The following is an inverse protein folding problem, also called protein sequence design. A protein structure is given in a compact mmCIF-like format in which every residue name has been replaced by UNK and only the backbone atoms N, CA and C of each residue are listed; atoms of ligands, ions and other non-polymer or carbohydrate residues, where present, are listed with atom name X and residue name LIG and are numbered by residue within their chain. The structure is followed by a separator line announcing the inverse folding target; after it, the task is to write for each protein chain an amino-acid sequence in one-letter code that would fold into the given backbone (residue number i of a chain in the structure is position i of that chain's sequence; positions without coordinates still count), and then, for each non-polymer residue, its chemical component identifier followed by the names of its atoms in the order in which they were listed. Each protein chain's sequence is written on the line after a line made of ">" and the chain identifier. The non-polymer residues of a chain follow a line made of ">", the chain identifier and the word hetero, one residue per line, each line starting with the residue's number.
data_IF_058525045146
#
_entry.id   IF_058525045146
#
_cell.length_a   1.000
_cell.length_b   1.000
_cell.length_c   1.000
_cell.angle_alpha   90.00
_cell.angle_beta   90.00
_cell.angle_gamma   90.00
#
_symmetry.space_group_name_H-M   'P 1'
#
loop_
_entity.id
_entity.type
_entity.pdbx_description
1 polymer ?
#
# COMPACT_ATOMS: atom_id res chain seq x y z
N UNK A 1 -4.39 -13.77 34.24
CA UNK A 1 -5.21 -13.38 32.77
C UNK A 1 -4.82 -13.51 31.37
N UNK A 2 -3.46 -13.63 30.99
CA UNK A 2 -2.78 -14.38 30.19
C UNK A 2 -3.30 -15.73 29.98
N UNK A 3 -3.14 -16.88 31.08
CA UNK A 3 -3.37 -17.86 31.28
C UNK A 3 -4.83 -18.46 30.22
N UNK A 4 -5.77 -17.52 30.69
CA UNK A 4 -7.12 -17.37 30.23
C UNK A 4 -7.35 -17.23 28.68
N UNK A 5 -6.70 -16.17 28.02
CA UNK A 5 -6.15 -15.96 26.93
C UNK A 5 -5.71 -16.70 26.04
N UNK A 6 -4.54 -17.94 26.68
CA UNK A 6 -3.76 -18.63 26.06
C UNK A 6 -4.95 -19.78 25.60
N UNK A 7 -5.37 -19.99 26.70
CA UNK A 7 -6.64 -21.35 26.64
C UNK A 7 -8.09 -20.90 25.74
N UNK A 8 -8.06 -20.06 25.96
CA UNK A 8 -9.16 -19.60 24.52
C UNK A 8 -8.66 -19.87 23.15
N UNK A 9 -7.51 -19.35 23.10
CA UNK A 9 -6.68 -19.45 21.48
C UNK A 9 -6.48 -20.94 21.06
N UNK A 10 -6.00 -22.07 22.49
CA UNK A 10 -5.74 -23.07 22.08
C UNK A 10 -6.96 -23.70 21.85
N UNK A 11 -8.12 -23.72 22.47
CA UNK A 11 -9.64 -24.22 21.69
C UNK A 11 -9.99 -23.98 20.03
N UNK A 12 -9.61 -22.53 20.01
CA UNK A 12 -10.00 -22.02 18.92
C UNK A 12 -9.24 -22.49 17.85
N UNK A 13 -7.76 -22.64 18.00
CA UNK A 13 -7.02 -23.10 17.37
C UNK A 13 -7.20 -24.65 16.55
N UNK A 14 -8.23 -25.10 17.28
CA UNK A 14 -8.69 -26.92 17.05
C UNK A 14 -9.26 -26.66 15.34
N UNK A 15 -8.43 -28.01 14.83
CA UNK A 15 -9.48 -27.87 13.65
C UNK A 15 -10.90 -28.25 13.47
N UNK A 16 -11.64 -27.86 12.72
CA UNK A 16 -13.18 -28.25 12.94
C UNK A 16 -13.39 -28.97 11.90
N UNK A 17 -14.52 -30.03 11.73
CA UNK A 17 -15.13 -30.92 11.01
C UNK A 17 -16.28 -30.28 10.52
N UNK A 18 -16.10 -30.41 9.17
CA UNK A 18 -17.50 -29.41 8.19
C UNK A 18 -17.71 -30.47 7.08
N UNK A 19 -18.80 -31.71 7.19
CA UNK A 19 -18.45 -32.52 6.24
C UNK A 19 -18.02 -33.01 5.73
N UNK A 20 -17.63 -34.09 6.62
CA UNK A 20 -16.04 -34.78 6.79
C UNK A 20 -14.80 -34.42 6.10
N UNK A 21 -14.59 -32.95 6.01
CA UNK A 21 -13.59 -31.93 5.65
C UNK A 21 -13.14 -31.53 6.97
N UNK A 22 -11.63 -31.71 7.26
CA UNK A 22 -11.17 -31.17 8.01
C UNK A 22 -10.30 -29.33 8.18
N UNK A 23 -10.67 -28.33 8.58
CA UNK A 23 -10.29 -27.35 8.07
C UNK A 23 -9.48 -26.79 9.68
N UNK A 24 -8.23 -25.74 9.00
CA UNK A 24 -7.42 -25.35 10.06
C UNK A 24 -7.97 -23.58 10.38
N UNK A 25 -8.26 -23.79 11.23
CA UNK A 25 -8.76 -22.41 11.74
C UNK A 25 -7.88 -21.49 13.05
N UNK A 26 -7.74 -20.55 13.02
CA UNK A 26 -7.27 -20.19 14.01
C UNK A 26 -7.97 -18.20 14.49
N UNK A 27 -7.74 -17.67 15.94
CA UNK A 27 -8.25 -16.82 16.14
C UNK A 27 -7.34 -15.58 16.21
N UNK A 28 -7.60 -14.39 16.43
CA UNK A 28 -6.53 -13.46 16.56
C UNK A 28 -7.27 -12.27 17.82
N UNK A 29 -6.66 -11.96 18.71
CA UNK A 29 -7.73 -11.85 20.18
C UNK A 29 -6.99 -11.03 20.73
N UNK A 30 -8.15 -9.65 20.97
CA UNK A 30 -7.78 -8.43 21.61
C UNK A 30 -8.16 -8.55 22.89
N UNK A 31 -7.26 -7.95 23.81
CA UNK A 31 -7.60 -7.78 25.38
C UNK A 31 -7.12 -6.44 25.96
N UNK A 32 -8.12 -5.88 26.64
CA UNK A 32 -8.33 -4.76 27.58
C UNK A 32 -8.39 -4.69 28.53
N UNK A 33 -7.69 -4.05 29.37
CA UNK A 33 -7.22 -4.30 30.37
C UNK A 33 -7.85 -2.52 31.83
N UNK A 34 -8.39 -2.85 32.77
CA UNK A 34 -8.89 -2.08 33.39
C UNK A 34 -8.41 -2.16 34.97
N UNK A 35 -8.18 -0.76 35.65
CA UNK A 35 -8.13 -0.99 37.44
C UNK A 35 -9.27 -0.38 37.56
N UNK A 36 -9.77 0.77 36.82
CA UNK A 36 -10.48 2.09 37.30
C UNK A 36 -11.90 1.30 37.01
N UNK A 37 -12.93 1.24 38.32
CA UNK A 37 -13.98 0.67 37.85
C UNK A 37 -15.08 2.12 37.18
N UNK A 38 -14.68 3.14 37.22
CA UNK A 38 -15.09 4.21 36.49
C UNK A 38 -15.06 4.44 34.84
N UNK A 39 -14.24 3.53 34.81
CA UNK A 39 -13.88 3.56 32.88
C UNK A 39 -15.02 3.52 32.08
N UNK A 40 -14.89 4.62 31.26
CA UNK A 40 -16.26 4.31 30.10
C UNK A 40 -15.99 2.24 29.49
N UNK A 41 -16.87 1.58 29.50
CA UNK A 41 -17.24 0.39 29.03
C UNK A 41 -17.10 0.40 27.69
N UNK A 42 -17.20 1.65 27.03
CA UNK A 42 -17.31 1.45 25.32
C UNK A 42 -15.87 2.06 24.68
N UNK A 43 -15.17 2.80 25.55
CA UNK A 43 -13.43 2.93 25.56
C UNK A 43 -12.86 1.51 25.64
N UNK A 44 -13.41 0.78 26.55
CA UNK A 44 -12.79 -0.74 26.75
C UNK A 44 -12.98 -2.07 25.55
N UNK A 45 -14.18 -1.73 25.05
CA UNK A 45 -14.58 -2.21 23.86
C UNK A 45 -13.69 -1.78 22.64
N UNK A 46 -13.27 -0.63 22.19
CA UNK A 46 -12.92 0.01 21.37
C UNK A 46 -11.23 -0.62 21.41
N UNK A 47 -10.46 -0.24 22.92
CA UNK A 47 -9.07 -0.60 23.05
C UNK A 47 -9.39 -2.26 22.71
N UNK A 48 -9.93 -2.82 22.75
CA UNK A 48 -9.93 -4.29 22.88
C UNK A 48 -9.76 -5.12 21.34
N UNK A 49 -11.02 -3.95 20.69
CA UNK A 49 -11.06 -4.16 19.23
C UNK A 49 -9.85 -3.87 18.47
N UNK A 50 -9.48 -2.72 19.10
CA UNK A 50 -7.89 -2.08 18.27
C UNK A 50 -6.88 -3.01 18.58
N UNK A 51 -6.64 -3.71 19.75
CA UNK A 51 -5.78 -4.76 19.97
C UNK A 51 -5.82 -6.25 19.25
N UNK A 52 -7.39 -6.53 19.04
CA UNK A 52 -7.53 -7.95 18.23
C UNK A 52 -6.89 -7.59 16.67
N UNK A 53 -7.15 -5.89 16.17
CA UNK A 53 -6.98 -5.86 14.62
C UNK A 53 -5.49 -5.62 14.74
N UNK A 54 -4.36 -5.38 15.49
CA UNK A 54 -3.04 -5.07 16.21
C UNK A 54 -2.59 -6.79 16.00
N UNK A 55 -3.33 -7.43 16.46
CA UNK A 55 -2.54 -9.36 16.06
C UNK A 55 -3.03 -9.48 14.89
N UNK A 56 -3.89 -9.17 14.31
CA UNK A 56 -4.36 -9.54 12.81
C UNK A 56 -3.30 -9.34 11.93
N UNK A 57 -2.73 -8.26 12.19
CA UNK A 57 -1.15 -8.12 11.48
C UNK A 57 -0.42 -8.06 11.76
N UNK A 58 0.23 -8.32 12.75
CA UNK A 58 1.55 -9.01 13.16
C UNK A 58 1.69 -10.02 13.74
N UNK A 59 0.39 -10.37 14.26
CA UNK A 59 0.61 -12.48 14.82
C UNK A 59 -1.02 -12.95 14.38
N UNK A 60 -1.00 -13.37 12.99
CA UNK A 60 -2.10 -13.59 13.04
C UNK A 60 -2.55 -15.19 13.65
N UNK A 61 -3.35 -15.04 14.23
CA UNK A 61 -3.68 -16.53 15.03
C UNK A 61 -2.89 -16.13 16.67
N UNK A 62 -2.85 -14.78 16.92
CA UNK A 62 -2.46 -14.51 18.33
C UNK A 62 -3.21 -13.99 18.72
N UNK A 63 -2.58 -13.29 20.06
CA UNK A 63 -3.25 -12.13 21.14
C UNK A 63 -2.49 -11.09 21.23
N UNK A 64 -2.64 -9.91 21.60
CA UNK A 64 -2.36 -8.15 21.57
C UNK A 64 -2.93 -8.08 22.98
N UNK A 65 -2.36 -7.18 23.59
CA UNK A 65 -2.65 -6.32 25.02
C UNK A 65 -2.74 -5.20 24.76
N UNK A 66 -3.78 -4.30 24.90
CA UNK A 66 -3.98 -2.74 24.90
C UNK A 66 -3.42 -2.44 25.97
N UNK A 67 -2.02 -1.44 25.76
CA UNK A 67 -0.75 -1.32 26.17
C UNK A 67 -1.01 0.39 26.14
N UNK A 68 -0.37 1.34 26.81
CA UNK A 68 0.06 2.33 26.45
C UNK A 68 0.91 2.85 25.09
N UNK A 69 2.00 1.51 24.92
CA UNK A 69 2.57 1.54 23.70
C UNK A 69 1.84 0.86 22.59
N UNK A 70 1.43 0.66 22.43
CA UNK A 70 0.02 -0.04 21.49
C UNK A 70 -0.77 0.92 21.07
N UNK A 71 -1.06 1.85 22.23
CA UNK A 71 -2.16 3.29 22.27
C UNK A 71 -1.10 4.45 21.47
N UNK A 72 0.10 4.66 21.93
CA UNK A 72 0.55 5.72 21.29
C UNK A 72 1.05 5.25 19.78
N UNK A 73 1.38 4.24 19.60
CA UNK A 73 1.34 3.59 17.92
C UNK A 73 0.25 3.79 17.47
N UNK A 74 -1.11 3.51 17.39
CA UNK A 74 -2.21 3.54 16.71
C UNK A 74 -2.33 5.22 16.45
N UNK A 75 -2.41 6.12 17.91
CA UNK A 75 -2.34 7.46 17.97
C UNK A 75 -1.58 7.69 16.88
N UNK A 76 -0.32 7.70 16.50
CA UNK A 76 0.81 8.04 15.74
C UNK A 76 0.45 7.90 14.87
N UNK A 77 -0.28 6.00 14.20
CA UNK A 77 -0.75 6.19 12.63
C UNK A 77 -2.43 6.74 12.35
N UNK A 78 -2.86 7.22 13.47
CA UNK A 78 -4.04 7.84 12.35
C UNK A 78 -3.24 9.28 12.73
N UNK A 79 -2.12 9.80 13.30
CA UNK A 79 -1.71 11.61 12.80
C UNK A 79 -1.18 11.14 11.62
N UNK A 80 -0.50 10.09 11.27
CA UNK A 80 0.32 10.00 9.73
C UNK A 80 -0.62 9.72 8.78
N UNK A 81 -1.74 9.18 9.04
CA UNK A 81 -2.32 8.86 8.02
C UNK A 81 -3.80 10.57 7.91
N UNK A 82 -4.10 11.41 8.83
CA UNK A 82 -4.24 12.45 8.68
C UNK A 82 -3.31 13.31 7.63
N UNK A 83 -1.80 13.31 8.25
CA UNK A 83 -0.83 13.94 7.33
C UNK A 83 -0.99 13.65 5.93
N UNK A 84 -1.14 12.44 5.70
CA UNK A 84 -1.18 11.87 4.12
C UNK A 84 -2.26 12.20 3.24
N UNK A 85 -3.16 12.10 3.94
CA UNK A 85 -4.94 12.93 3.35
C UNK A 85 -4.15 14.52 3.32
N UNK A 86 -3.56 15.16 3.94
CA UNK A 86 -3.40 16.72 4.07
C UNK A 86 -2.51 16.79 3.01
N UNK A 87 -1.31 16.24 2.78
CA UNK A 87 -0.34 15.73 1.85
C UNK A 87 -0.66 15.84 0.07
N UNK A 88 -1.94 14.70 0.25
CA UNK A 88 -3.00 14.68 -1.15
C UNK A 88 -3.75 15.46 -1.42
N UNK A 89 -4.48 16.17 -1.06
CA UNK A 89 -4.80 17.53 -0.70
C UNK A 89 -4.21 18.94 -1.21
N UNK A 90 -3.13 18.89 -0.39
CA UNK A 90 -2.42 20.17 -1.14
C UNK A 90 -1.16 19.78 -1.92
N UNK A 91 -1.27 18.74 -2.65
CA UNK A 91 -0.25 18.41 -3.62
C UNK A 91 1.25 18.49 -3.48
N UNK A 92 1.70 18.11 -2.15
CA UNK A 92 2.82 17.93 -1.47
C UNK A 92 3.73 16.70 -2.04
N UNK A 93 3.47 15.68 -2.91
CA UNK A 93 3.69 14.88 -3.78
C UNK A 93 5.08 15.33 -4.73
N UNK A 94 6.36 14.86 -4.90
CA UNK A 94 6.99 14.94 -5.78
C UNK A 94 7.55 13.58 -6.43
N UNK A 95 7.93 13.51 -7.40
CA UNK A 95 9.00 11.99 -8.04
C UNK A 95 10.44 12.35 -8.05
N UNK A 96 11.08 11.90 -7.10
CA UNK A 96 12.64 11.59 -8.05
C UNK A 96 12.73 10.60 -9.00
N UNK A 97 13.74 10.76 -9.60
CA UNK A 97 14.39 10.12 -11.01
C UNK A 97 15.76 9.58 -10.20
N UNK A 98 16.01 7.96 -10.24
CA UNK A 98 17.18 7.37 -9.98
C UNK A 98 17.73 6.73 -11.37
N UNK A 99 18.71 7.02 -11.80
CA UNK A 99 19.29 6.37 -12.85
C UNK A 99 20.12 4.84 -12.75
N UNK A 100 18.98 4.04 -13.53
CA UNK A 100 19.60 2.97 -13.73
C UNK A 100 20.29 2.66 -14.94
N UNK A 101 22.31 2.34 -14.57
CA UNK A 101 23.04 2.30 -15.44
C UNK A 101 23.88 0.89 -15.51
N UNK A 102 23.61 0.77 -16.89
CA UNK A 102 24.20 -1.04 -17.14
C UNK A 102 25.87 -0.29 -17.07
N UNK A 103 26.56 -1.06 -16.30
CA UNK A 103 27.92 -1.60 -15.99
C UNK A 103 28.95 -1.79 -16.94
N UNK A 104 28.22 -2.53 -17.67
CA UNK A 104 29.36 -2.79 -18.71
C UNK A 104 29.72 -1.52 -19.94
N UNK A 105 28.81 -0.73 -19.93
CA UNK A 105 28.80 0.15 -21.21
C UNK A 105 28.69 1.90 -20.40
N UNK A 106 28.44 1.73 -19.25
CA UNK A 106 27.98 2.95 -18.61
C UNK A 106 27.03 3.68 -18.99
N UNK A 107 26.05 3.19 -19.65
CA UNK A 107 24.79 3.67 -20.22
C UNK A 107 23.59 3.30 -19.42
N UNK A 108 22.57 4.62 -18.74
CA UNK A 108 21.51 4.54 -18.30
C UNK A 108 20.81 3.55 -19.19
N UNK A 109 20.31 2.84 -18.58
CA UNK A 109 19.13 2.07 -19.45
C UNK A 109 17.28 2.47 -19.02
N UNK A 110 17.72 3.26 -17.44
CA UNK A 110 16.25 3.35 -17.42
C UNK A 110 16.01 4.37 -16.25
N UNK A 111 15.38 4.96 -16.08
CA UNK A 111 14.90 5.70 -14.55
C UNK A 111 14.24 5.52 -13.74
N UNK A 112 13.98 4.75 -12.77
CA UNK A 112 13.56 4.45 -11.32
C UNK A 112 12.50 5.82 -10.59
N UNK A 113 11.27 5.91 -10.74
CA UNK A 113 10.19 7.03 -10.25
C UNK A 113 10.36 7.00 -8.82
N UNK A 114 10.38 7.83 -8.09
CA UNK A 114 10.43 7.37 -6.37
C UNK A 114 9.69 8.29 -6.32
N UNK A 115 8.46 7.75 -5.38
CA UNK A 115 7.53 8.98 -5.17
C UNK A 115 7.88 9.39 -3.10
N UNK A 116 8.08 10.71 -3.18
CA UNK A 116 8.44 11.57 -1.85
C UNK A 116 7.28 12.54 -1.59
N UNK A 117 7.23 12.93 -0.48
CA UNK A 117 6.53 14.27 0.32
C UNK A 117 7.67 14.85 0.54
N UNK A 118 6.68 16.02 -0.12
CA UNK A 118 7.76 17.82 0.79
C UNK A 118 6.78 18.41 1.40
N UNK A 119 6.88 17.97 2.73
CA UNK A 119 6.56 18.92 3.84
C UNK A 119 6.74 20.20 4.17
N UNK A 120 5.99 21.08 4.11
CA UNK A 120 6.51 22.35 4.34
C UNK A 120 7.26 22.48 6.01
N UNK A 121 6.78 21.73 6.64
CA UNK A 121 6.49 21.74 8.26
C UNK A 121 7.71 20.62 8.57
N UNK A 122 7.46 19.21 8.32
CA UNK A 122 8.48 18.11 8.25
C UNK A 122 9.52 17.58 6.70
N UNK A 123 9.92 18.85 6.67
CA UNK A 123 11.10 18.20 5.25
C UNK A 123 10.11 17.39 4.51
N UNK A 124 10.97 16.76 3.51
CA UNK A 124 11.60 15.58 2.97
C UNK A 124 10.93 14.55 3.45
N UNK A 125 10.10 13.74 3.57
CA UNK A 125 9.02 12.33 4.15
C UNK A 125 9.99 11.03 2.99
N UNK A 126 10.14 10.33 3.63
CA UNK A 126 10.64 9.16 2.32
C UNK A 126 9.85 7.95 2.08
N UNK A 127 9.62 7.10 1.14
CA UNK A 127 8.70 5.88 1.02
C UNK A 127 8.33 5.27 2.66
N UNK A 128 9.34 4.90 2.99
CA UNK A 128 9.42 3.82 3.62
C UNK A 128 8.59 4.79 4.95
N UNK A 129 8.61 5.56 5.15
CA UNK A 129 7.88 6.38 6.22
C UNK A 129 6.17 6.47 6.11
N UNK A 130 5.73 6.51 4.89
CA UNK A 130 4.55 6.67 4.51
C UNK A 130 4.11 5.41 3.40
N UNK A 131 4.17 4.99 2.84
CA UNK A 131 3.92 3.86 2.17
C UNK A 131 3.71 2.61 2.59
N UNK A 132 3.74 2.29 4.36
CA UNK A 132 2.92 0.90 4.72
C UNK A 132 1.59 1.20 5.16
N UNK A 133 1.35 3.12 5.63
CA UNK A 133 0.02 3.33 6.05
C UNK A 133 -0.65 4.11 4.83
N UNK A 134 0.14 4.09 3.17
CA UNK A 134 -1.15 4.25 2.47
C UNK A 134 -1.01 3.03 1.76
N UNK A 135 -0.86 1.91 1.55
CA UNK A 135 -1.52 0.77 1.42
C UNK A 135 -2.14 0.35 2.16
N UNK A 136 -2.18 0.27 3.67
CA UNK A 136 -3.44 -0.39 4.91
C UNK A 136 -4.27 0.60 4.78
N UNK A 137 -4.42 1.89 4.90
CA UNK A 137 -5.15 3.16 4.33
C UNK A 137 -6.05 2.81 3.32
N UNK A 138 -5.50 2.65 2.39
CA UNK A 138 -6.14 2.64 0.97
C UNK A 138 -5.99 4.28 0.01
N UNK A 139 -4.72 4.95 0.66
CA UNK A 139 -4.48 6.01 0.13
C UNK A 139 -3.19 5.99 -0.70
N UNK A 140 -2.75 4.63 -0.85
CA UNK A 140 -1.67 4.11 -2.11
C UNK A 140 -2.78 4.27 -2.89
N UNK A 141 -3.92 4.18 -3.35
CA UNK A 141 -4.29 4.30 -5.32
C UNK A 141 -4.14 5.42 -5.19
N UNK A 142 -4.63 6.81 -4.66
CA UNK A 142 -5.03 8.10 -5.34
C UNK A 142 -3.11 8.53 -5.53
N UNK A 143 -1.78 8.16 -4.51
CA UNK A 143 -0.76 8.20 -4.56
C UNK A 143 -0.35 7.59 -5.75
N UNK A 144 -0.85 6.40 -6.04
CA UNK A 144 0.13 5.70 -7.87
C UNK A 144 -0.56 6.60 -8.96
N UNK A 145 -1.78 7.32 -8.39
CA UNK A 145 -2.61 7.76 -9.67
C UNK A 145 -1.71 9.14 -9.82
N UNK A 146 -1.31 9.49 -9.18
CA UNK A 146 -0.45 10.92 -9.04
C UNK A 146 0.90 10.32 -9.61
N UNK A 147 1.71 9.19 -8.90
CA UNK A 147 2.61 9.12 -9.19
C UNK A 147 3.08 8.73 -11.09
N UNK A 148 2.04 7.85 -11.25
CA UNK A 148 1.98 7.77 -12.50
C UNK A 148 1.80 8.75 -13.87
N UNK A 149 1.45 9.88 -12.93
CA UNK A 149 0.86 10.97 -13.96
C UNK A 149 1.88 11.91 -14.16
N UNK A 150 2.46 11.95 -12.76
CA UNK A 150 4.12 12.73 -12.82
C UNK A 150 5.20 12.20 -13.55
N UNK A 151 5.33 10.45 -13.58
CA UNK A 151 5.86 9.99 -14.07
C UNK A 151 6.00 9.59 -16.03
N UNK A 152 4.73 10.16 -16.15
CA UNK A 152 4.23 10.24 -18.27
C UNK A 152 4.39 11.25 -18.41
N UNK A 153 4.04 12.24 -17.49
CA UNK A 153 4.72 13.71 -17.90
C UNK A 153 6.14 14.05 -18.00
N UNK A 154 6.46 13.85 -17.42
CA UNK A 154 7.88 13.33 -16.72
C UNK A 154 8.57 13.45 -18.72
N UNK A 155 8.22 11.94 -18.80
CA UNK A 155 8.91 10.85 -19.90
C UNK A 155 8.51 11.98 -21.18
N UNK A 156 7.38 12.51 -21.24
CA UNK A 156 7.03 13.17 -22.02
C UNK A 156 7.86 14.55 -22.42
N UNK A 157 8.06 15.20 -21.42
CA UNK A 157 8.98 16.53 -21.41
C UNK A 157 10.71 15.86 -21.90
N UNK A 158 10.94 14.71 -21.41
CA UNK A 158 12.26 14.63 -21.59
C UNK A 158 12.28 14.45 -23.13
N UNK A 159 11.34 13.22 -23.78
CA UNK A 159 11.51 13.29 -25.21
C UNK A 159 11.27 14.65 -26.04
N UNK A 160 10.41 15.88 -25.45
CA UNK A 160 10.07 16.42 -26.31
C UNK A 160 11.25 17.59 -26.10
N UNK A 161 12.12 17.82 -24.84
CA UNK A 161 13.63 17.95 -25.02
C UNK A 161 14.85 17.93 -25.61
N UNK A 162 14.24 16.73 -26.28
CA UNK A 162 15.48 15.99 -27.54
C UNK A 162 16.05 14.50 -27.19
N UNK A 163 15.92 14.14 -25.66
CA UNK A 163 16.64 13.78 -24.74
C UNK A 163 16.50 11.84 -25.08
N UNK A 164 17.35 10.94 -24.71
CA UNK A 164 17.20 9.68 -24.77
C UNK A 164 15.77 8.84 -24.77
N UNK A 165 14.93 7.90 -25.70
CA UNK A 165 14.40 7.38 -24.61
C UNK A 165 14.74 6.38 -23.60
N UNK A 166 14.31 7.02 -22.33
CA UNK A 166 14.69 5.98 -20.69
C UNK A 166 13.08 5.58 -20.50
N UNK A 167 13.08 4.36 -19.98
CA UNK A 167 12.13 3.50 -19.47
C UNK A 167 12.10 4.04 -17.95
N UNK A 168 11.07 4.16 -17.36
CA UNK A 168 10.22 5.32 -16.13
C UNK A 168 9.77 3.98 -15.72
N UNK A 169 10.10 3.09 -14.83
CA UNK A 169 9.07 2.16 -14.43
C UNK A 169 8.27 2.76 -13.19
N UNK A 170 7.01 2.40 -13.00
CA UNK A 170 5.72 3.10 -11.95
C UNK A 170 5.57 1.98 -11.41
N UNK A 171 6.01 1.66 -9.90
CA UNK A 171 5.62 0.79 -9.68
C UNK A 171 4.41 0.49 -8.81
N UNK A 172 3.52 -0.59 -8.70
CA UNK A 172 2.42 -0.78 -8.05
C UNK A 172 2.14 -1.56 -7.13
N UNK A 173 1.81 -1.50 -6.23
CA UNK A 173 1.14 -1.98 -4.73
C UNK A 173 -0.13 -3.03 -5.41
N UNK A 174 0.49 -4.20 -4.60
CA UNK A 174 -1.19 -5.36 -4.33
C UNK A 174 -2.66 -4.66 -4.04
N UNK A 175 -2.16 -3.55 -3.30
CA UNK A 175 -3.86 -2.92 -2.69
C UNK A 175 -4.17 -2.47 -4.48
N UNK A 176 -3.71 -1.72 -4.92
CA UNK A 176 -4.06 -1.36 -6.50
C UNK A 176 -4.21 -1.69 -7.42
N UNK A 177 -3.88 -2.93 -7.68
CA UNK A 177 -3.81 -4.59 -8.44
C UNK A 177 -5.22 -5.34 -8.23
N UNK A 178 -5.89 -4.93 -6.99
CA UNK A 178 -6.93 -5.70 -6.36
C UNK A 178 -8.24 -4.48 -6.76
N UNK A 179 -8.13 -2.82 -6.19
CA UNK A 179 -8.81 -2.53 -6.90
C UNK A 179 -9.16 -2.42 -8.61
N UNK A 180 -10.79 -2.18 -8.40
CA UNK A 180 -11.72 -2.75 -9.69
C UNK A 180 -11.15 -0.63 -10.49
N UNK A 181 -11.25 -0.47 -11.42
CA UNK A 181 -10.78 -0.01 -12.21
C UNK A 181 -9.41 0.87 -12.23
N UNK A 182 -8.62 -0.03 -12.25
CA UNK A 182 -7.32 0.25 -12.22
C UNK A 182 -6.87 0.60 -13.79
N UNK A 183 -7.06 -0.46 -14.81
CA UNK A 183 -7.28 -0.17 -16.17
C UNK A 183 -7.64 1.28 -16.83
N UNK A 184 -8.49 1.71 -16.17
CA UNK A 184 -9.34 2.69 -16.55
C UNK A 184 -9.03 4.20 -16.07
N UNK A 185 -8.10 4.22 -14.66
CA UNK A 185 -7.29 4.84 -14.32
C UNK A 185 -5.76 5.01 -15.16
N UNK A 186 -5.19 4.03 -15.62
CA UNK A 186 -3.85 4.00 -16.71
C UNK A 186 -4.58 4.63 -17.68
N UNK A 187 -5.33 4.32 -18.61
CA UNK A 187 -6.10 4.71 -19.51
C UNK A 187 -6.02 6.10 -19.67
N UNK A 188 -6.82 6.91 -18.35
CA UNK A 188 -6.52 8.26 -18.44
C UNK A 188 -5.55 9.07 -17.81
N UNK A 189 -4.63 8.62 -17.55
CA UNK A 189 -3.38 9.15 -17.57
C UNK A 189 -2.58 9.20 -18.48
N UNK A 190 -2.98 8.25 -19.45
CA UNK A 190 -2.16 7.93 -21.01
C UNK A 190 -2.80 9.26 -21.71
N UNK A 191 -4.13 9.48 -21.74
CA UNK A 191 -4.49 10.69 -22.21
C UNK A 191 -4.65 11.92 -21.88
N UNK A 192 -4.90 11.95 -20.54
CA UNK A 192 -4.41 13.26 -20.06
C UNK A 192 -2.82 13.53 -19.70
N UNK A 193 -1.83 13.06 -20.18
CA UNK A 193 -0.37 13.52 -19.98
C UNK A 193 -0.17 12.94 -22.07
N UNK A 194 -0.62 12.70 -22.31
CA UNK A 194 -0.29 12.34 -24.18
C UNK A 194 1.25 11.23 -23.73
N UNK A 195 1.32 10.20 -23.18
CA UNK A 195 2.19 9.80 -23.28
C UNK A 195 1.91 8.71 -24.69
N UNK A 196 3.51 8.27 -25.09
CA UNK A 196 2.87 6.64 -26.19
C UNK A 196 2.69 5.62 -24.98
N UNK A 197 1.31 5.45 -25.04
CA UNK A 197 1.74 3.74 -24.61
C UNK A 197 2.66 2.85 -24.26
N UNK A 198 3.67 2.60 -25.23
CA UNK A 198 4.64 2.04 -25.74
C UNK A 198 5.92 2.76 -24.64
N UNK A 199 6.09 3.51 -24.37
CA UNK A 199 7.11 4.26 -23.47
C UNK A 199 6.47 3.92 -21.86
N UNK A 200 5.65 3.28 -21.66
CA UNK A 200 5.02 3.75 -20.26
C UNK A 200 4.98 2.14 -19.65
N UNK A 201 5.78 1.71 -18.72
CA UNK A 201 6.45 1.27 -18.14
C UNK A 201 5.70 1.01 -16.75
N UNK A 202 5.10 -0.40 -16.36
CA UNK A 202 5.05 -0.31 -14.87
C UNK A 202 5.47 -1.69 -14.63
N UNK A 203 5.94 -1.68 -13.19
CA UNK A 203 6.50 -2.36 -12.70
C UNK A 203 5.84 -3.08 -11.29
N UNK A 204 5.73 -4.10 -10.92
CA UNK A 204 5.10 -5.39 -10.04
C UNK A 204 5.89 -6.23 -9.73
N UNK A 205 6.44 -6.45 -8.15
CA UNK A 205 7.18 -7.37 -7.23
C UNK A 205 6.24 -8.55 -7.97
N UNK A 206 7.35 -10.08 -8.12
CA UNK A 206 6.46 -11.28 -7.83
C UNK A 206 5.31 -11.57 -6.84
N UNK A 207 5.86 -11.10 -5.48
CA UNK A 207 4.12 -11.17 -4.81
C UNK A 207 2.40 -10.31 -5.24
N UNK A 208 3.25 -9.14 -5.59
CA UNK A 208 2.14 -8.07 -5.84
C UNK A 208 1.49 -9.16 -7.47
N UNK A 209 2.03 -9.81 -8.64
CA UNK A 209 2.02 -10.40 -9.34
C UNK A 209 0.43 -11.57 -8.80
N UNK A 210 1.33 -12.16 -8.04
CA UNK A 210 0.22 -13.22 -7.36
C UNK A 210 -1.29 -13.07 -6.69
N UNK A 211 -0.38 -12.09 -6.25
CA UNK A 211 -2.14 -11.35 -5.77
C UNK A 211 -2.96 -10.44 -7.33
N UNK A 212 -2.55 -11.11 -8.58
CA UNK A 212 -3.45 -9.84 -9.46
C UNK A 212 -5.21 -10.40 -9.74
N UNK A 213 -5.63 -10.28 -10.13
CA UNK A 213 -6.93 -9.92 -10.15
C UNK A 213 -7.20 -10.57 -11.54
N UNK A 214 -7.92 -11.34 -11.76
CA UNK A 214 -8.31 -11.74 -13.27
C UNK A 214 -8.45 -10.61 -13.85
N UNK A 215 -9.52 -9.54 -13.63
CA UNK A 215 -9.84 -8.37 -14.10
C UNK A 215 -8.75 -7.28 -14.54
N UNK A 216 -8.10 -7.28 -13.67
CA UNK A 216 -6.46 -6.63 -14.03
C UNK A 216 -5.93 -7.06 -14.93
N UNK A 217 -5.62 -8.11 -14.85
CA UNK A 217 -4.99 -9.07 -16.20
C UNK A 217 -5.36 -8.68 -17.73
N UNK A 218 -6.87 -9.13 -17.43
CA UNK A 218 -7.72 -8.86 -18.48
C UNK A 218 -7.33 -6.96 -19.13
N UNK A 219 -7.82 -6.61 -18.00
CA UNK A 219 -7.63 -5.13 -18.37
C UNK A 219 -6.03 -4.45 -19.21
N UNK A 220 -4.90 -5.15 -18.58
CA UNK A 220 -3.66 -4.85 -19.03
C UNK A 220 -3.89 -5.24 -20.18
N UNK A 221 -3.87 -6.31 -20.99
CA UNK A 221 -4.47 -6.96 -22.17
C UNK A 221 -5.04 -6.20 -22.73
N UNK A 222 -6.01 -5.40 -22.59
CA UNK A 222 -7.13 -4.22 -23.06
C UNK A 222 -6.31 -3.49 -23.70
N UNK A 223 -5.67 -2.98 -22.43
CA UNK A 223 -4.63 -1.86 -22.58
C UNK A 223 -3.39 -1.85 -23.90
N UNK A 224 -2.83 -2.73 -23.85
CA UNK A 224 -1.83 -3.53 -24.90
C UNK A 224 -2.41 -3.84 -26.14
N UNK A 225 -3.99 -4.14 -26.10
CA UNK A 225 -4.57 -4.59 -27.70
C UNK A 225 -4.91 -3.13 -28.20
N UNK A 226 -5.35 -2.00 -27.84
CA UNK A 226 -5.60 -0.66 -27.74
C UNK A 226 -4.33 -0.10 -28.00
N UNK A 227 -3.31 0.12 -27.69
CA UNK A 227 -2.08 0.55 -27.87
C UNK A 227 -1.33 0.00 -29.06
N UNK A 228 -1.67 -0.91 -29.78
CA UNK A 228 -1.03 -1.75 -30.70
C UNK A 228 0.04 -1.21 -31.89
N UNK A 229 0.95 -1.04 -31.61
CA UNK A 229 2.16 -2.20 -33.15
C UNK A 229 3.44 -2.26 -32.59
#
# INVERSE_FOLDING_TARGET
>A
MLPIVERIQEVLSQPVVIEGNIFAVSASIGVSVTHDRNDDPGALVRAADNAMYASKSHNRGGYTVFDDELRSHIDDRAQQERLLRTALADDLFEVHYQPQVQLAQSRIMGVEALVRIRHPALGLWQPASFLPIAETSGLIVPVGDRVLRAAALQQVAWRDSGGPRVEVPVNLSGREVRESGLGDRIAAAIEDTGIDPHDLTLELTETVYAEATRSFLESLTRLKGLFIF
#
